data_IF_873299902913
#
_entry.id   IF_873299902913
#
_cell.length_a   1.000
_cell.length_b   1.000
_cell.length_c   1.000
_cell.angle_alpha   90.00
_cell.angle_beta   90.00
_cell.angle_gamma   90.00
#
_symmetry.space_group_name_H-M   'P 1'
#
loop_
_entity.id
_entity.type
_entity.pdbx_description
1 polymer ?
#
# COMPACT_ATOMS: atom_id res chain seq x y z
N UNK A 1 -31.51 -4.75 -28.39
CA UNK A 1 -30.84 -5.03 -27.22
C UNK A 1 -30.03 -5.04 -27.74
N UNK A 2 -28.99 -3.72 -27.48
CA UNK A 2 -28.03 -2.85 -28.81
C UNK A 2 -26.86 -2.83 -28.36
N UNK A 3 -26.00 -4.13 -29.26
CA UNK A 3 -24.74 -4.11 -29.73
C UNK A 3 -24.37 -2.46 -30.31
N UNK A 4 -23.66 -1.82 -29.84
CA UNK A 4 -22.97 -0.28 -30.15
C UNK A 4 -21.72 -1.16 -30.30
N UNK A 5 -21.04 -0.95 -31.90
CA UNK A 5 -20.15 -0.80 -32.49
C UNK A 5 -19.24 0.72 -32.58
N UNK A 6 -18.24 1.04 -31.81
CA UNK A 6 -17.12 1.97 -31.78
C UNK A 6 -16.63 2.02 -32.90
N UNK A 7 -16.97 3.18 -33.89
CA UNK A 7 -15.88 3.76 -35.15
C UNK A 7 -15.20 4.82 -34.40
N UNK A 8 -14.42 4.99 -34.51
CA UNK A 8 -12.98 5.89 -34.19
C UNK A 8 -12.62 7.37 -35.40
N UNK A 9 -13.92 8.41 -35.07
CA UNK A 9 -13.61 8.87 -36.27
C UNK A 9 -12.59 10.23 -36.04
N UNK A 10 -11.68 10.63 -36.35
CA UNK A 10 -10.35 11.65 -36.07
C UNK A 10 -11.06 13.37 -36.55
N UNK A 11 -11.40 13.79 -35.85
CA UNK A 11 -11.65 15.50 -36.25
C UNK A 11 -10.81 16.56 -35.52
N UNK A 12 -9.95 17.38 -36.91
CA UNK A 12 -9.22 18.15 -36.67
C UNK A 12 -9.91 19.55 -36.60
N UNK A 13 -9.90 20.23 -35.68
CA UNK A 13 -10.42 21.46 -35.64
C UNK A 13 -9.51 22.77 -34.75
N UNK A 14 -9.14 23.66 -35.76
CA UNK A 14 -8.93 24.62 -35.64
C UNK A 14 -9.56 26.15 -34.83
N UNK A 15 -8.86 26.04 -33.66
CA UNK A 15 -9.48 27.09 -32.84
C UNK A 15 -8.44 28.69 -32.90
N UNK A 16 -9.01 29.20 -33.68
CA UNK A 16 -7.89 30.82 -33.31
C UNK A 16 -8.78 31.78 -32.02
N UNK A 17 -7.94 32.19 -31.50
CA UNK A 17 -8.06 33.76 -30.49
C UNK A 17 -8.87 33.92 -29.50
N UNK A 18 -8.00 34.57 -28.69
CA UNK A 18 -8.71 36.00 -28.05
C UNK A 18 -7.49 36.39 -26.97
N UNK A 19 -7.25 37.64 -27.15
CA UNK A 19 -6.51 38.52 -25.93
C UNK A 19 -7.65 38.83 -24.56
N UNK A 20 -7.13 39.24 -23.67
CA UNK A 20 -7.92 40.51 -23.02
C UNK A 20 -6.54 40.79 -21.39
N UNK A 21 -5.72 41.66 -21.54
CA UNK A 21 -5.37 42.72 -20.61
C UNK A 21 -5.12 42.01 -19.16
N UNK A 22 -3.37 42.18 -18.34
CA UNK A 22 -3.40 42.38 -17.76
C UNK A 22 -3.08 44.15 -17.29
N UNK A 23 -4.01 44.59 -16.25
CA UNK A 23 -3.92 45.90 -15.33
C UNK A 23 -2.20 46.17 -15.02
N UNK A 24 -1.47 46.92 -15.54
CA UNK A 24 -0.30 48.02 -14.74
C UNK A 24 -0.86 48.65 -13.45
N UNK A 25 -0.20 48.30 -12.33
CA UNK A 25 -0.56 48.95 -10.90
C UNK A 25 0.86 49.35 -10.87
N UNK A 26 1.02 50.63 -10.68
CA UNK A 26 2.06 51.85 -10.57
C UNK A 26 2.64 51.40 -9.01
N UNK A 27 3.65 51.03 -8.95
CA UNK A 27 4.16 52.04 -7.87
C UNK A 27 6.08 52.23 -7.86
N UNK A 28 6.41 53.46 -7.36
CA UNK A 28 7.30 54.32 -8.40
C UNK A 28 9.04 53.58 -7.70
N UNK A 29 9.58 54.25 -8.51
CA UNK A 29 11.33 54.42 -7.94
C UNK A 29 12.47 53.41 -7.91
N UNK A 30 13.04 53.17 -9.34
CA UNK A 30 14.49 53.34 -9.56
C UNK A 30 15.35 53.10 -10.70
N UNK A 31 16.16 54.01 -10.84
CA UNK A 31 16.36 54.47 -12.13
C UNK A 31 17.64 53.30 -12.64
N UNK A 32 17.39 53.07 -14.16
CA UNK A 32 18.46 52.57 -15.24
C UNK A 32 19.80 52.39 -14.57
N UNK A 33 20.55 51.28 -15.56
CA UNK A 33 21.43 51.32 -16.15
C UNK A 33 21.54 49.76 -17.06
N UNK A 34 22.01 49.78 -18.19
CA UNK A 34 22.98 50.41 -19.29
C UNK A 34 23.23 49.11 -19.74
N UNK A 35 23.02 48.64 -21.21
CA UNK A 35 24.19 47.63 -22.27
C UNK A 35 23.34 46.23 -21.93
N UNK A 36 22.67 46.21 -23.33
CA UNK A 36 23.20 46.76 -25.07
C UNK A 36 23.83 45.32 -25.09
N UNK A 37 23.73 44.33 -25.99
CA UNK A 37 24.13 43.66 -26.70
C UNK A 37 23.07 42.89 -27.76
N UNK A 38 23.23 42.95 -28.84
CA UNK A 38 22.37 43.03 -30.27
C UNK A 38 23.67 41.39 -30.54
N UNK A 39 22.90 40.45 -30.39
CA UNK A 39 22.60 39.09 -31.77
C UNK A 39 21.50 38.61 -32.25
N UNK A 40 21.48 39.39 -33.16
CA UNK A 40 20.40 38.50 -34.07
C UNK A 40 20.87 37.84 -35.23
N UNK A 41 20.93 36.50 -35.18
CA UNK A 41 21.63 35.25 -36.54
C UNK A 41 21.38 34.14 -35.94
N UNK A 42 20.83 33.22 -37.17
CA UNK A 42 20.43 32.08 -37.09
C UNK A 42 19.38 31.33 -37.31
N UNK A 43 18.78 31.00 -38.10
CA UNK A 43 18.42 30.06 -39.41
C UNK A 43 17.80 29.09 -38.86
N UNK A 44 16.98 29.00 -39.41
CA UNK A 44 16.59 27.08 -40.16
C UNK A 44 17.43 26.48 -39.95
N UNK A 45 16.99 25.52 -39.16
CA UNK A 45 16.94 23.62 -39.18
C UNK A 45 15.96 23.04 -39.25
N UNK A 46 15.50 22.57 -40.83
CA UNK A 46 14.24 22.34 -40.81
C UNK A 46 15.05 20.94 -40.81
N UNK A 47 14.08 20.28 -40.22
CA UNK A 47 13.82 18.22 -40.19
C UNK A 47 15.17 17.81 -40.36
N UNK A 48 15.86 16.59 -39.14
CA UNK A 48 16.01 15.37 -39.16
C UNK A 48 16.34 14.63 -37.89
N UNK A 49 15.31 13.57 -37.74
CA UNK A 49 15.66 12.23 -36.64
C UNK A 49 15.02 12.45 -35.48
N UNK A 50 13.96 12.19 -35.10
CA UNK A 50 13.72 11.18 -34.21
C UNK A 50 12.64 10.20 -35.02
N UNK A 51 13.33 8.70 -35.39
CA UNK A 51 13.21 7.61 -35.53
C UNK A 51 14.00 6.84 -34.98
N UNK A 52 14.29 6.36 -34.00
CA UNK A 52 14.76 5.31 -33.22
C UNK A 52 14.65 5.27 -31.91
N UNK A 53 13.86 4.61 -31.58
CA UNK A 53 13.44 4.32 -29.80
C UNK A 53 11.69 3.80 -30.03
N UNK A 54 11.51 2.59 -29.82
CA UNK A 54 12.69 1.03 -30.04
C UNK A 54 11.52 -0.40 -30.80
N UNK A 55 12.38 -0.78 -31.97
CA UNK A 55 12.04 -1.89 -32.08
C UNK A 55 12.07 -3.12 -31.13
N UNK A 56 10.57 -3.47 -30.72
CA UNK A 56 10.66 -4.36 -29.42
C UNK A 56 10.77 -5.62 -30.56
N UNK A 57 11.93 -6.26 -30.65
CA UNK A 57 11.85 -7.68 -30.88
C UNK A 57 11.01 -8.72 -30.71
N UNK A 58 10.56 -9.53 -31.29
CA UNK A 58 10.01 -11.20 -30.99
C UNK A 58 9.02 -10.95 -29.67
N UNK A 59 7.62 -10.44 -29.45
CA UNK A 59 7.11 -10.69 -28.12
C UNK A 59 6.23 -11.73 -29.71
N UNK A 60 6.06 -12.77 -29.03
CA UNK A 60 5.40 -14.13 -29.59
C UNK A 60 4.15 -13.97 -30.37
N UNK A 61 3.51 -13.49 -31.25
CA UNK A 61 2.33 -13.78 -31.69
C UNK A 61 1.35 -15.53 -30.90
N UNK A 62 1.14 -15.09 -29.76
CA UNK A 62 0.34 -16.03 -28.98
C UNK A 62 -1.14 -15.79 -29.43
N UNK A 63 -0.87 -16.98 -30.24
CA UNK A 63 -2.21 -16.93 -31.11
C UNK A 63 -3.46 -16.82 -29.76
N UNK A 64 -4.46 -16.02 -29.75
CA UNK A 64 -5.10 -15.29 -28.58
C UNK A 64 -6.26 -16.84 -29.43
N UNK A 65 -6.57 -17.88 -29.05
CA UNK A 65 -7.70 -18.58 -28.52
C UNK A 65 -8.38 -17.58 -27.66
N UNK A 66 -9.51 -16.62 -27.98
CA UNK A 66 -9.73 -15.74 -27.61
C UNK A 66 -10.70 -15.63 -25.86
N UNK A 67 -10.19 -16.45 -24.95
CA UNK A 67 -11.31 -16.42 -24.17
C UNK A 67 -11.88 -15.45 -23.37
N UNK A 68 -13.36 -15.33 -23.68
CA UNK A 68 -14.00 -14.54 -23.20
C UNK A 68 -14.74 -14.46 -22.00
N UNK A 69 -13.41 -13.92 -20.97
CA UNK A 69 -14.00 -13.49 -19.50
C UNK A 69 -14.61 -12.49 -19.41
N UNK A 70 -15.92 -13.18 -18.78
CA UNK A 70 -17.09 -12.44 -18.24
C UNK A 70 -16.82 -11.45 -17.19
N UNK A 71 -16.03 -10.42 -17.03
CA UNK A 71 -15.63 -9.65 -15.83
C UNK A 71 -17.06 -8.58 -15.25
N UNK A 72 -17.51 -8.95 -14.13
CA UNK A 72 -18.39 -7.75 -13.72
C UNK A 72 -17.71 -6.68 -13.22
N UNK A 73 -18.23 -5.59 -13.47
CA UNK A 73 -17.75 -3.98 -12.90
C UNK A 73 -18.56 -3.14 -12.24
N UNK A 74 -19.22 -4.44 -11.40
CA UNK A 74 -20.48 -3.40 -10.51
C UNK A 74 -19.89 -2.41 -9.56
N UNK A 75 -19.91 -1.61 -9.38
CA UNK A 75 -19.74 -0.39 -8.89
C UNK A 75 -18.74 0.72 -9.78
N UNK A 76 -18.24 0.40 -10.76
CA UNK A 76 -16.90 1.06 -11.73
C UNK A 76 -18.07 1.94 -12.11
N UNK A 77 -17.79 3.54 -12.34
CA UNK A 77 -18.27 4.26 -12.56
C UNK A 77 -17.94 4.31 -14.23
N UNK A 78 -18.83 4.58 -15.38
CA UNK A 78 -18.58 4.86 -17.02
C UNK A 78 -17.14 5.51 -17.16
N UNK A 79 -16.79 6.69 -16.69
CA UNK A 79 -15.56 7.20 -16.87
C UNK A 79 -14.60 7.02 -16.19
N UNK A 80 -14.47 5.57 -15.17
CA UNK A 80 -13.47 5.08 -14.88
C UNK A 80 -12.72 3.59 -15.70
N UNK A 81 -13.92 3.05 -16.43
CA UNK A 81 -14.08 2.18 -16.84
C UNK A 81 -12.71 1.95 -18.20
N UNK A 82 -12.53 2.80 -18.28
CA UNK A 82 -11.08 2.68 -19.59
C UNK A 82 -10.12 2.48 -18.72
N UNK A 83 -9.66 3.35 -17.70
CA UNK A 83 -8.34 3.27 -16.86
C UNK A 83 -8.74 1.63 -16.14
N UNK A 84 -10.06 1.28 -16.02
CA UNK A 84 -9.93 -0.08 -15.00
C UNK A 84 -9.48 -1.16 -16.51
N UNK A 85 -9.82 -0.73 -17.18
CA UNK A 85 -9.20 -2.27 -18.31
C UNK A 85 -8.08 -1.91 -19.02
N UNK A 86 -7.19 -0.78 -18.84
CA UNK A 86 -5.75 -0.56 -18.86
C UNK A 86 -5.00 -0.69 -17.66
N UNK A 87 -5.51 -0.99 -16.78
CA UNK A 87 -4.65 -1.75 -15.53
C UNK A 87 -4.93 -3.32 -15.35
N UNK A 88 -6.47 -3.49 -15.55
CA UNK A 88 -6.91 -4.99 -15.83
C UNK A 88 -5.44 -5.64 -17.16
N UNK A 89 -5.56 -5.20 -18.18
CA UNK A 89 -4.98 -5.38 -19.71
C UNK A 89 -2.90 -5.62 -19.11
N UNK A 90 -2.95 -4.60 -18.20
CA UNK A 90 -1.63 -4.33 -17.91
C UNK A 90 -1.02 -5.13 -16.69
N UNK A 91 -2.01 -6.13 -16.03
CA UNK A 91 -2.00 -6.91 -14.87
C UNK A 91 -1.57 -8.29 -15.33
N UNK A 92 -2.33 -8.39 -16.90
CA UNK A 92 -2.80 -10.01 -17.41
C UNK A 92 -1.41 -9.51 -18.41
N UNK A 93 -0.51 -8.86 -18.38
CA UNK A 93 0.21 -8.77 -18.98
C UNK A 93 1.78 -9.20 -18.50
N UNK A 94 1.56 -9.15 -17.15
CA UNK A 94 2.89 -9.33 -16.21
C UNK A 94 2.28 -10.68 -15.49
N UNK A 95 1.04 -10.97 -15.77
CA UNK A 95 0.66 -12.40 -15.17
C UNK A 95 -0.04 -13.06 -15.81
N UNK A 96 -0.10 -13.53 -17.01
CA UNK A 96 -0.03 -14.36 -18.37
C UNK A 96 -0.71 -15.40 -17.74
N UNK A 97 0.26 -16.31 -17.01
CA UNK A 97 -0.87 -17.51 -16.13
C UNK A 97 -2.43 -17.48 -15.94
N UNK A 98 -3.12 -16.11 -15.46
CA UNK A 98 -4.31 -15.91 -14.91
C UNK A 98 -5.19 -15.95 -16.50
N UNK A 99 -4.87 -15.63 -17.56
CA UNK A 99 -5.70 -15.07 -18.60
C UNK A 99 -5.60 -16.75 -19.10
N UNK A 100 -4.57 -17.41 -19.37
CA UNK A 100 -4.29 -18.45 -19.69
C UNK A 100 -4.96 -19.86 -19.49
N UNK A 101 -5.55 -19.39 -17.59
CA UNK A 101 -6.25 -20.30 -17.19
C UNK A 101 -7.66 -19.50 -17.14
N UNK A 102 -8.54 -18.63 -17.88
CA UNK A 102 -9.50 -18.02 -18.18
C UNK A 102 -10.46 -19.41 -18.33
N UNK A 103 -10.19 -20.27 -18.73
CA UNK A 103 -11.30 -21.50 -19.04
C UNK A 103 -11.44 -22.17 -17.06
N UNK A 104 -10.43 -21.96 -16.88
CA UNK A 104 -10.77 -22.54 -15.45
C UNK A 104 -11.34 -21.56 -14.27
N UNK A 105 -11.23 -20.42 -14.86
CA UNK A 105 -11.82 -18.94 -13.92
C UNK A 105 -13.60 -19.34 -13.32
N UNK A 106 -14.03 -19.57 -12.40
CA UNK A 106 -15.24 -19.81 -12.01
C UNK A 106 -15.79 -18.43 -12.07
N UNK A 107 -15.80 -17.73 -11.72
CA UNK A 107 -16.11 -16.39 -11.47
C UNK A 107 -15.03 -15.00 -11.15
N UNK A 108 -15.06 -13.98 -12.03
CA UNK A 108 -14.34 -12.64 -11.93
C UNK A 108 -15.10 -11.26 -11.80
N UNK A 109 -14.79 -10.76 -10.53
CA UNK A 109 -15.10 -9.10 -10.34
C UNK A 109 -14.19 -8.44 -10.09
N UNK A 110 -14.48 -7.66 -10.70
CA UNK A 110 -13.76 -6.28 -10.32
C UNK A 110 -14.65 -5.20 -9.96
N UNK A 111 -13.63 -4.49 -8.86
CA UNK A 111 -14.37 -3.44 -8.22
C UNK A 111 -13.18 -2.28 -7.92
N UNK A 112 -13.29 -0.94 -7.93
CA UNK A 112 -12.92 -0.33 -8.14
C UNK A 112 -13.28 0.91 -6.53
N UNK A 113 -12.68 1.28 -5.89
CA UNK A 113 -12.52 2.25 -4.52
C UNK A 113 -11.60 2.53 -4.14
N UNK A 114 -11.76 3.14 -2.97
CA UNK A 114 -10.59 3.82 -1.99
C UNK A 114 -10.38 2.49 -1.44
N UNK A 115 -8.68 3.16 -1.34
CA UNK A 115 -8.04 2.39 -0.10
C UNK A 115 -8.15 2.22 1.11
N UNK A 116 -8.50 1.14 1.17
CA UNK A 116 -8.76 0.71 2.85
C UNK A 116 -7.91 -0.02 3.81
N UNK A 117 -7.54 -0.83 2.94
CA UNK A 117 -5.80 -1.72 3.69
C UNK A 117 -4.65 -1.42 3.26
N UNK A 118 -3.65 -2.29 4.38
CA UNK A 118 -2.54 -1.09 4.85
C UNK A 118 -1.47 -1.00 3.70
N UNK A 119 -2.09 -2.43 3.15
CA UNK A 119 -1.08 -2.93 1.86
C UNK A 119 -1.14 -1.49 0.56
N UNK A 120 -2.69 -1.57 0.13
CA UNK A 120 -2.65 -0.01 -0.82
C UNK A 120 -1.87 1.27 -0.49
N UNK A 121 -2.20 1.57 0.96
CA UNK A 121 -1.99 3.02 0.93
C UNK A 121 -0.20 2.95 1.44
N UNK A 122 0.10 2.31 1.90
CA UNK A 122 1.43 1.85 2.04
C UNK A 122 2.53 2.33 0.62
N UNK A 123 1.98 1.32 -0.41
CA UNK A 123 2.42 1.98 -1.56
C UNK A 123 2.26 3.06 -2.65
N UNK A 124 0.93 4.23 -1.84
CA UNK A 124 0.65 4.94 -2.62
C UNK A 124 -0.82 5.33 -3.10
N UNK A 125 -1.58 3.89 -3.01
CA UNK A 125 -2.25 3.39 -4.01
C UNK A 125 -4.19 4.31 -3.07
N UNK A 126 -4.41 5.52 -3.87
CA UNK A 126 -5.50 6.21 -3.37
C UNK A 126 -6.99 5.25 -4.11
N UNK A 127 -6.94 4.79 -5.42
CA UNK A 127 -8.16 3.98 -5.68
C UNK A 127 -7.30 2.90 -6.62
N UNK A 128 -7.16 2.43 -5.59
CA UNK A 128 -6.70 0.34 -5.91
C UNK A 128 -8.29 0.01 -6.63
N UNK A 129 -7.48 -0.88 -8.14
CA UNK A 129 -8.68 -1.69 -8.69
C UNK A 129 -8.54 -3.54 -8.19
N UNK A 130 -9.16 -3.52 -7.45
CA UNK A 130 -9.52 -5.36 -7.11
C UNK A 130 -9.71 -6.14 -7.64
N UNK A 131 -8.89 -7.34 -8.99
CA UNK A 131 -9.57 -8.13 -9.40
C UNK A 131 -9.66 -8.83 -8.63
N UNK A 132 -10.73 -9.89 -8.08
CA UNK A 132 -11.29 -11.29 -7.50
C UNK A 132 -11.42 -11.99 -8.14
N UNK A 133 -10.65 -13.47 -8.67
CA UNK A 133 -10.77 -14.44 -9.12
C UNK A 133 -11.33 -15.90 -8.68
N UNK A 134 -12.27 -16.56 -8.66
CA UNK A 134 -12.39 -17.90 -8.08
C UNK A 134 -12.01 -18.64 -9.17
N UNK A 135 -11.05 -19.59 -9.01
CA UNK A 135 -10.21 -20.71 -9.70
C UNK A 135 -11.31 -21.85 -9.86
N UNK A 136 -11.40 -23.11 -10.06
CA UNK A 136 -11.81 -24.29 -10.50
C UNK A 136 -11.30 -25.20 -9.19
N UNK A 137 -12.36 -25.97 -8.61
CA UNK A 137 -11.69 -26.62 -7.48
C UNK A 137 -10.61 -28.07 -8.86
N UNK A 138 -10.84 -28.35 -9.91
CA UNK A 138 -10.46 -29.07 -10.93
C UNK A 138 -9.96 -28.18 -11.82
N UNK A 139 -9.01 -27.93 -11.92
CA UNK A 139 -8.50 -27.11 -13.38
C UNK A 139 -7.71 -28.01 -14.58
N UNK A 140 -8.18 -27.43 -15.47
CA UNK A 140 -7.92 -28.36 -16.54
C UNK A 140 -6.51 -28.42 -16.99
N UNK A 141 -5.49 -27.22 -16.34
CA UNK A 141 -4.08 -27.20 -16.82
C UNK A 141 -3.83 -27.00 -15.10
N UNK A 142 -3.29 -28.34 -14.45
CA UNK A 142 -2.47 -28.32 -13.04
C UNK A 142 -1.03 -27.79 -12.92
N UNK A 143 -0.67 -27.77 -13.88
CA UNK A 143 0.57 -27.46 -14.33
C UNK A 143 1.09 -25.66 -13.56
N UNK A 144 -0.13 -24.54 -14.73
CA UNK A 144 -0.21 -23.45 -14.05
C UNK A 144 -0.38 -22.74 -12.90
N UNK A 145 -1.13 -23.78 -12.10
CA UNK A 145 -1.64 -23.23 -10.64
C UNK A 145 -1.16 -23.90 -9.97
N UNK A 146 -0.66 -23.92 -8.46
CA UNK A 146 -0.15 -24.23 -7.07
C UNK A 146 -1.89 -24.96 -6.75
N UNK A 147 -1.61 -26.14 -6.37
CA UNK A 147 -2.73 -27.00 -5.89
C UNK A 147 -3.69 -26.28 -4.29
N UNK A 148 -2.69 -25.44 -4.33
CA UNK A 148 -3.02 -24.74 -2.76
C UNK A 148 -4.08 -23.52 -3.45
N UNK A 149 -4.14 -23.46 -4.90
CA UNK A 149 -5.32 -22.30 -5.32
C UNK A 149 -6.35 -23.55 -6.00
N UNK A 150 -6.48 -24.30 -5.68
CA UNK A 150 -8.02 -24.94 -6.59
C UNK A 150 -9.18 -24.33 -5.79
N UNK A 151 -10.17 -24.43 -6.39
CA UNK A 151 -11.01 -23.87 -5.23
C UNK A 151 -10.82 -22.31 -4.71
N UNK A 152 -9.97 -21.99 -4.49
CA UNK A 152 -9.74 -20.60 -3.63
C UNK A 152 -10.23 -19.31 -4.94
N UNK A 153 -10.41 -18.55 -3.90
CA UNK A 153 -10.66 -17.31 -4.49
C UNK A 153 -9.05 -16.38 -3.85
N UNK A 154 -8.67 -15.67 -4.75
CA UNK A 154 -7.35 -14.57 -5.32
C UNK A 154 -7.87 -13.42 -5.36
N UNK A 155 -7.27 -12.84 -4.67
CA UNK A 155 -7.75 -11.23 -4.36
C UNK A 155 -6.19 -10.22 -4.99
N UNK A 156 -6.39 -9.84 -6.46
CA UNK A 156 -5.17 -8.97 -7.02
C UNK A 156 -6.02 -7.26 -6.70
N UNK A 157 -4.93 -6.80 -6.00
CA UNK A 157 -5.46 -5.72 -6.01
C UNK A 157 -4.01 -4.83 -6.39
N UNK A 158 -4.93 -3.67 -7.66
CA UNK A 158 -3.75 -3.03 -8.85
C UNK A 158 -3.71 -1.60 -8.16
N UNK A 159 -2.88 -0.67 -8.22
CA UNK A 159 -2.68 0.50 -8.29
C UNK A 159 -2.12 1.23 -8.41
N UNK A 160 -1.94 2.50 -8.77
CA UNK A 160 -0.88 3.55 -9.05
C UNK A 160 -0.19 4.06 -8.37
N UNK A 161 0.29 5.26 -7.92
CA UNK A 161 1.31 6.10 -7.20
C UNK A 161 2.09 5.72 -6.89
N UNK A 162 2.84 6.09 -5.42
CA UNK A 162 4.36 6.13 -5.61
C UNK A 162 5.18 4.66 -6.18
N UNK A 163 4.51 3.62 -6.04
CA UNK A 163 4.85 2.29 -6.14
C UNK A 163 3.58 1.44 -7.22
N UNK A 164 3.68 2.00 -8.18
CA UNK A 164 3.01 1.07 -9.29
C UNK A 164 2.91 -0.15 -9.27
N UNK A 165 1.80 -0.97 -9.36
CA UNK A 165 1.60 -2.04 -9.39
C UNK A 165 0.80 -2.98 -9.24
N UNK A 166 1.06 -4.23 -8.77
CA UNK A 166 -0.15 -5.45 -8.19
C UNK A 166 0.64 -6.12 -7.25
N UNK A 167 -0.43 -6.48 -6.12
CA UNK A 167 -0.01 -7.38 -4.58
C UNK A 167 -1.01 -8.25 -4.94
N UNK A 168 -0.62 -9.67 -4.07
CA UNK A 168 -1.98 -10.23 -3.52
C UNK A 168 -1.12 -10.49 -2.12
N UNK A 169 -2.71 -11.17 -1.19
CA UNK A 169 -2.37 -11.36 0.45
C UNK A 169 -2.20 -13.37 0.10
N UNK A 170 -2.33 -13.79 -0.65
CA UNK A 170 -2.19 -15.07 -0.70
C UNK A 170 -0.72 -15.58 -1.51
N UNK A 171 -0.28 -16.13 -1.00
CA UNK A 171 0.90 -17.56 -1.57
C UNK A 171 0.33 -18.49 -2.73
N UNK A 172 -0.41 -19.26 -2.95
CA UNK A 172 -0.76 -19.39 -3.81
C UNK A 172 -1.18 -18.71 -5.34
N UNK A 173 -1.73 -17.46 -4.75
CA UNK A 173 -2.32 -16.42 -5.55
C UNK A 173 -1.08 -15.84 -6.24
N UNK A 174 -0.30 -15.83 -5.70
CA UNK A 174 1.21 -15.46 -6.28
C UNK A 174 2.19 -15.82 -6.81
N UNK A 175 2.27 -17.29 -6.57
CA UNK A 175 2.46 -18.45 -7.31
C UNK A 175 2.33 -18.61 -8.81
N UNK A 176 0.91 -18.37 -9.08
CA UNK A 176 -0.19 -17.94 -10.38
C UNK A 176 0.36 -17.41 -11.22
N UNK A 177 1.63 -16.50 -10.58
CA UNK A 177 2.04 -15.16 -11.31
C UNK A 177 3.26 -15.24 -11.65
N UNK A 178 4.15 -16.37 -10.35
CA UNK A 178 5.54 -16.58 -10.93
C UNK A 178 6.12 -15.26 -9.24
N UNK A 179 5.48 -15.13 -8.66
CA UNK A 179 6.22 -13.86 -7.89
C UNK A 179 6.39 -14.59 -6.03
N UNK A 180 7.43 -14.35 -5.57
CA UNK A 180 7.44 -14.36 -4.59
C UNK A 180 7.39 -13.47 -3.24
N UNK A 181 7.65 -13.84 -2.27
CA UNK A 181 7.04 -12.76 -1.31
C UNK A 181 9.03 -11.61 -1.00
N UNK A 182 8.61 -10.55 -0.97
CA UNK A 182 9.63 -10.02 -0.91
C UNK A 182 10.34 -9.92 0.50
N UNK A 183 10.99 -8.82 1.03
CA UNK A 183 11.93 -9.29 2.55
C UNK A 183 10.61 -8.39 3.66
N UNK A 184 9.49 -7.94 3.21
CA UNK A 184 8.64 -7.53 4.45
C UNK A 184 7.57 -8.63 4.03
N UNK A 185 7.58 -9.94 3.23
CA UNK A 185 6.85 -10.40 3.09
C UNK A 185 5.77 -10.52 2.24
N UNK A 186 5.55 -9.21 1.86
CA UNK A 186 4.43 -8.95 0.69
C UNK A 186 4.00 -9.87 -0.99
N UNK A 187 3.52 -10.19 -1.43
CA UNK A 187 3.21 -10.87 -2.86
C UNK A 187 3.08 -9.44 -3.73
N UNK A 188 4.19 -8.59 -4.05
CA UNK A 188 3.75 -7.78 -4.55
C UNK A 188 5.21 -7.76 -5.46
N UNK A 189 4.65 -7.17 -6.93
CA UNK A 189 4.88 -6.83 -8.11
C UNK A 189 4.42 -5.79 -8.86
N UNK A 190 6.01 -4.91 -9.21
CA UNK A 190 6.18 -3.42 -9.56
C UNK A 190 5.47 -3.45 -11.52
N UNK A 191 4.69 -2.59 -11.91
CA UNK A 191 4.07 -2.64 -13.19
C UNK A 191 4.19 -0.99 -13.30
N UNK A 192 4.92 -0.40 -14.03
CA UNK A 192 5.05 0.64 -14.09
C UNK A 192 3.94 1.55 -15.07
N UNK A 193 3.23 0.44 -15.91
CA UNK A 193 2.29 1.04 -16.67
C UNK A 193 0.98 1.40 -15.86
N UNK A 194 0.90 0.85 -14.63
CA UNK A 194 -0.47 1.33 -13.77
C UNK A 194 -0.33 2.68 -13.08
N UNK A 195 0.51 3.64 -13.60
CA UNK A 195 1.12 4.54 -12.79
C UNK A 195 -0.28 5.61 -13.11
N UNK A 196 -1.22 5.18 -14.84
CA UNK A 196 -2.06 5.68 -15.27
C UNK A 196 -3.29 5.78 -14.09
N UNK A 197 -3.40 4.92 -13.13
CA UNK A 197 -4.16 4.62 -12.04
C UNK A 197 -4.27 6.05 -10.97
N UNK A 198 -2.96 6.38 -10.35
CA UNK A 198 -2.79 7.59 -9.25
C UNK A 198 -1.62 8.09 -10.19
N UNK A 199 -1.50 8.55 -10.94
CA UNK A 199 -0.47 9.56 -10.88
C UNK A 199 0.37 10.64 -10.22
N UNK A 200 1.50 10.09 -9.38
CA UNK A 200 2.18 10.65 -8.00
C UNK A 200 2.54 12.28 -8.62
N UNK A 201 3.03 12.73 -10.10
CA UNK A 201 3.37 13.74 -10.56
C UNK A 201 2.23 15.02 -10.55
N UNK A 202 0.72 14.79 -10.38
CA UNK A 202 -0.01 15.50 -10.74
C UNK A 202 -0.29 16.48 -9.32
N UNK A 203 -0.77 17.74 -9.23
CA UNK A 203 -0.57 18.36 -7.86
C UNK A 203 -1.94 17.86 -7.01
N UNK A 204 -2.86 17.32 -7.51
CA UNK A 204 -3.52 16.78 -6.94
C UNK A 204 -3.44 15.62 -5.83
N UNK A 205 -2.64 14.90 -6.63
CA UNK A 205 -1.71 13.27 -5.86
C UNK A 205 -1.49 13.91 -4.96
N UNK A 206 -0.19 15.00 -5.47
CA UNK A 206 0.85 15.47 -4.19
C UNK A 206 -0.03 16.64 -3.25
N UNK A 207 -0.96 17.03 -3.33
CA UNK A 207 -2.20 17.51 -2.30
C UNK A 207 -2.31 16.75 -0.81
N UNK A 208 -3.30 15.84 -1.73
CA UNK A 208 -3.59 14.67 -1.06
C UNK A 208 -2.59 13.78 -0.10
N UNK A 209 -0.83 13.47 -0.89
CA UNK A 209 0.08 13.22 0.59
C UNK A 209 0.33 13.80 1.31
N UNK A 210 0.52 15.03 1.01
CA UNK A 210 0.49 15.95 2.28
C UNK A 210 -0.41 16.46 3.09
N UNK A 211 -1.73 16.16 2.57
CA UNK A 211 -2.72 16.18 3.96
C UNK A 211 -2.90 15.14 4.34
N UNK A 212 -2.26 13.46 3.88
CA UNK A 212 -2.42 12.52 4.63
C UNK A 212 -1.28 12.74 5.75
N UNK A 213 -0.60 13.11 4.93
CA UNK A 213 1.03 13.07 6.07
C UNK A 213 0.56 13.95 7.39
N UNK A 214 -0.35 15.11 7.27
CA UNK A 214 0.11 16.34 8.07
C UNK A 214 -1.23 15.35 8.96
N UNK A 215 -2.22 14.75 8.97
CA UNK A 215 -3.48 14.27 9.91
C UNK A 215 -2.31 13.19 10.10
N UNK A 216 -1.85 12.35 9.55
CA UNK A 216 -0.99 11.35 10.34
C UNK A 216 -0.35 11.90 11.36
N UNK A 217 0.64 12.71 11.08
CA UNK A 217 1.34 13.26 12.61
C UNK A 217 1.22 14.40 13.06
N UNK A 218 -0.45 14.41 13.03
CA UNK A 218 -1.15 15.11 14.24
C UNK A 218 -1.72 14.11 15.42
N UNK A 219 -2.17 12.85 14.66
CA UNK A 219 -2.99 11.95 15.06
C UNK A 219 -1.64 11.52 16.14
N UNK A 220 -0.51 10.73 15.52
CA UNK A 220 0.60 10.17 16.10
C UNK A 220 1.12 11.00 17.13
N UNK A 221 1.12 13.01 16.96
CA UNK A 221 1.57 13.09 18.17
C UNK A 221 0.40 13.71 19.45
N UNK A 222 -0.67 13.52 19.04
CA UNK A 222 -1.93 13.30 19.72
C UNK A 222 -1.97 11.90 20.74
N UNK A 223 -1.60 11.03 19.89
CA UNK A 223 -1.69 9.52 20.82
C UNK A 223 -0.25 9.35 21.65
N UNK A 224 1.11 9.92 21.31
CA UNK A 224 2.55 10.13 21.84
C UNK A 224 2.15 10.77 22.90
N UNK A 225 1.47 12.19 23.30
CA UNK A 225 1.13 12.71 24.50
C UNK A 225 0.35 12.32 25.54
N UNK A 226 -0.33 11.40 25.10
CA UNK A 226 -1.58 10.39 25.76
C UNK A 226 -1.08 9.34 26.74
N UNK A 227 0.60 8.19 25.23
CA UNK A 227 0.99 7.17 25.92
C UNK A 227 1.62 7.67 26.92
N UNK A 228 2.28 8.66 26.34
CA UNK A 228 3.37 9.44 27.92
C UNK A 228 2.68 9.53 28.93
N UNK A 229 1.38 9.74 28.95
CA UNK A 229 0.55 10.01 30.47
C UNK A 229 0.30 8.45 31.56
N UNK A 230 0.61 6.85 30.13
CA UNK A 230 0.07 5.74 30.45
C UNK A 230 -0.80 5.36 29.80
N UNK A 231 -1.73 5.92 29.08
CA UNK A 231 -3.07 5.40 28.34
C UNK A 231 -2.52 4.21 27.44
N UNK A 232 -3.23 3.23 28.01
CA UNK A 232 -3.28 1.88 27.60
C UNK A 232 -3.60 1.65 25.98
N UNK A 233 -5.01 2.73 25.38
CA UNK A 233 -5.31 2.53 24.21
C UNK A 233 -4.65 3.31 23.56
N UNK A 234 -3.70 4.38 23.58
CA UNK A 234 -2.62 4.86 23.16
C UNK A 234 -1.77 4.72 22.69
N UNK A 235 -0.97 3.83 23.92
CA UNK A 235 0.17 2.95 23.28
C UNK A 235 0.30 1.65 22.80
N UNK A 236 -0.90 1.46 22.25
CA UNK A 236 -1.42 0.33 21.38
C UNK A 236 -1.25 0.48 20.32
N UNK A 237 -2.20 2.06 20.00
CA UNK A 237 -2.75 2.82 18.67
C UNK A 237 -1.26 3.57 17.89
N UNK A 238 0.00 4.05 18.88
CA UNK A 238 0.81 4.46 18.33
C UNK A 238 1.51 3.31 17.66
N UNK A 239 1.81 2.06 18.53
CA UNK A 239 2.23 1.02 17.83
C UNK A 239 1.44 0.89 16.33
N UNK A 240 0.38 0.93 16.24
CA UNK A 240 -0.55 0.74 15.20
C UNK A 240 -0.10 1.74 14.12
N UNK A 241 0.09 2.85 14.52
CA UNK A 241 -0.25 3.90 13.56
C UNK A 241 1.06 4.29 12.75
N UNK A 242 2.64 3.43 13.85
CA UNK A 242 3.84 3.43 12.73
C UNK A 242 3.38 1.96 11.96
N UNK A 243 3.01 1.08 12.31
CA UNK A 243 2.99 -0.12 11.59
C UNK A 243 2.14 0.12 10.59
N UNK A 244 0.77 0.87 10.38
CA UNK A 244 0.11 1.05 9.76
C UNK A 244 0.89 1.87 8.18
N UNK A 245 1.57 2.83 8.90
CA UNK A 245 1.86 4.21 8.18
C UNK A 245 0.60 4.69 7.30
N UNK A 246 1.08 5.74 6.24
CA UNK A 246 -0.03 6.51 5.75
C UNK A 246 -0.07 6.70 4.24
N UNK A 247 -0.82 7.44 3.36
CA UNK A 247 -0.63 7.47 1.75
C UNK A 247 0.78 7.51 1.59
N UNK A 248 1.20 6.73 1.03
CA UNK A 248 2.43 7.17 -0.19
C UNK A 248 3.60 7.24 1.05
N UNK A 249 3.76 6.60 2.89
CA UNK A 249 4.48 6.59 3.61
C UNK A 249 4.33 4.74 4.33
N UNK A 250 5.11 4.12 3.55
CA UNK A 250 5.84 2.93 4.53
C UNK A 250 5.33 3.15 6.05
N UNK A 251 4.87 2.26 6.84
CA UNK A 251 5.22 2.25 8.03
C UNK A 251 6.49 1.71 8.58
N UNK A 252 6.64 2.57 9.51
CA UNK A 252 7.81 2.03 10.49
C UNK A 252 7.92 1.01 10.90
N UNK A 253 8.42 -0.05 10.86
CA UNK A 253 8.47 -0.99 11.32
C UNK A 253 9.25 -1.52 12.37
N UNK A 254 10.38 -0.45 12.52
CA UNK A 254 11.00 -0.67 13.84
C UNK A 254 10.43 -0.16 14.82
N UNK A 255 9.77 1.44 14.90
CA UNK A 255 9.11 2.20 15.74
C UNK A 255 7.46 1.29 16.15
N UNK A 256 6.98 0.77 15.22
CA UNK A 256 5.85 -0.41 15.88
C UNK A 256 6.30 -1.45 16.60
N UNK A 257 7.36 -1.80 16.38
CA UNK A 257 7.69 -2.95 17.26
C UNK A 257 8.23 -2.37 18.16
N UNK A 258 8.57 -1.89 18.56
CA UNK A 258 8.84 -0.50 19.83
C UNK A 258 7.90 0.06 20.29
N UNK A 259 6.64 -0.14 19.93
CA UNK A 259 5.90 0.36 20.33
C UNK A 259 4.99 -0.74 20.87
N UNK A 260 4.87 -1.32 20.18
CA UNK A 260 4.19 -2.93 20.44
C UNK A 260 4.34 -3.56 21.42
N UNK A 261 5.68 -3.52 21.53
CA UNK A 261 6.67 -3.73 22.61
C UNK A 261 6.44 -3.31 23.75
N UNK A 262 6.13 -1.56 23.92
CA UNK A 262 6.34 -1.08 24.72
C UNK A 262 4.50 -1.73 25.61
N UNK A 263 3.76 -1.61 24.29
CA UNK A 263 2.60 -2.01 25.31
C UNK A 263 2.61 -3.32 25.72
N UNK A 264 2.98 -4.46 24.99
CA UNK A 264 2.74 -5.72 26.32
C UNK A 264 4.08 -5.55 27.61
N UNK A 265 4.69 -5.23 27.56
CA UNK A 265 5.55 -4.23 28.80
C UNK A 265 4.97 -3.53 29.82
N UNK A 266 4.29 -2.64 29.19
CA UNK A 266 3.13 -1.69 30.13
C UNK A 266 1.80 -2.48 30.19
N UNK A 267 1.45 -3.40 29.91
CA UNK A 267 0.03 -4.61 29.95
C UNK A 267 0.08 -5.29 31.39
N UNK A 268 -0.67 -4.84 32.78
CA UNK A 268 -0.67 -5.55 33.76
C UNK A 268 -0.92 -7.27 33.50
N UNK A 269 -0.50 -8.35 33.97
CA UNK A 269 -1.25 -9.01 34.43
C UNK A 269 -1.35 -9.47 35.96
N UNK A 270 -3.12 -9.11 36.71
CA UNK A 270 -2.77 -9.78 37.87
C UNK A 270 -2.54 -11.41 37.90
N UNK A 271 -1.88 -11.31 38.90
CA UNK A 271 -1.94 -13.13 39.46
C UNK A 271 -2.61 -12.95 40.42
N UNK A 272 -3.69 -13.71 40.72
CA UNK A 272 -4.80 -13.21 41.46
C UNK A 272 -3.59 -13.98 42.66
N UNK A 273 -4.18 -13.31 43.75
CA UNK A 273 -3.52 -13.17 45.31
C UNK A 273 -3.99 -14.92 45.97
N UNK A 274 -4.89 -15.09 45.06
CA UNK A 274 -5.35 -17.05 46.05
C UNK A 274 -4.51 -17.79 44.84
N UNK A 275 -3.69 -17.61 43.96
CA UNK A 275 -2.87 -18.82 43.59
C UNK A 275 -1.28 -18.47 44.12
N UNK A 276 -1.32 -17.48 45.00
CA UNK A 276 0.32 -17.06 45.17
C UNK A 276 0.37 -17.39 47.04
N UNK A 277 0.83 -18.69 47.50
CA UNK A 277 1.06 -19.29 48.57
C UNK A 277 2.02 -18.42 49.20
N UNK A 278 3.33 -17.89 48.77
CA UNK A 278 4.48 -17.23 49.40
C UNK A 278 4.75 -16.18 48.50
N UNK A 279 5.56 -15.06 48.98
CA UNK A 279 6.13 -14.15 48.54
C UNK A 279 7.26 -14.49 47.23
N UNK A 280 7.89 -15.91 47.81
CA UNK A 280 8.97 -16.48 46.85
C UNK A 280 8.09 -16.99 45.58
N UNK A 281 7.19 -17.43 45.95
CA UNK A 281 6.29 -18.02 44.38
C UNK A 281 5.62 -16.67 43.66
N UNK A 282 5.15 -15.43 44.21
CA UNK A 282 5.51 -14.44 43.71
C UNK A 282 6.33 -13.64 42.80
N UNK A 283 7.20 -13.86 43.20
CA UNK A 283 8.56 -13.40 42.97
C UNK A 283 8.83 -14.43 41.33
N UNK A 284 8.69 -15.61 41.40
CA UNK A 284 9.06 -16.48 40.22
C UNK A 284 7.80 -16.53 39.33
N UNK A 285 6.64 -16.11 39.51
CA UNK A 285 5.47 -16.02 38.95
C UNK A 285 5.70 -14.47 37.97
N UNK A 286 6.25 -13.54 38.58
CA UNK A 286 6.44 -12.57 38.16
C UNK A 286 7.45 -12.24 36.55
N UNK A 287 8.45 -13.21 37.29
CA UNK A 287 9.92 -13.32 36.90
C UNK A 287 9.41 -13.98 35.61
N UNK A 288 8.83 -15.20 35.52
CA UNK A 288 8.10 -16.16 34.51
C UNK A 288 7.43 -15.19 33.13
N UNK A 289 6.75 -14.64 33.56
CA UNK A 289 6.03 -13.27 33.20
C UNK A 289 6.64 -12.62 32.49
N UNK A 290 7.33 -11.50 33.11
CA UNK A 290 8.37 -10.54 32.22
C UNK A 290 8.65 -11.44 31.52
N UNK A 291 9.19 -12.63 31.45
CA UNK A 291 10.21 -14.00 30.31
C UNK A 291 9.39 -13.95 28.94
N UNK A 292 7.76 -14.23 29.69
CA UNK A 292 7.02 -14.84 28.67
C UNK A 292 6.25 -13.57 27.99
N UNK A 293 6.47 -12.03 28.29
CA UNK A 293 6.60 -11.01 27.62
C UNK A 293 7.22 -10.51 26.76
N UNK A 294 8.34 -10.65 27.09
CA UNK A 294 10.00 -10.70 26.34
C UNK A 294 9.86 -11.68 24.90
N UNK A 295 9.24 -13.09 25.63
CA UNK A 295 9.32 -13.76 23.74
C UNK A 295 8.34 -13.48 23.41
N UNK A 296 7.39 -13.11 23.53
CA UNK A 296 5.89 -12.09 22.99
C UNK A 296 6.45 -11.37 22.23
N UNK A 297 7.16 -9.92 22.45
CA UNK A 297 7.59 -9.29 22.23
C UNK A 297 8.15 -9.56 20.82
N UNK A 298 9.91 -9.97 21.59
CA UNK A 298 10.63 -10.97 20.29
C UNK A 298 9.88 -11.44 18.81
N UNK A 299 8.88 -12.11 18.91
CA UNK A 299 7.80 -12.56 18.25
C UNK A 299 7.45 -11.88 17.60
N UNK A 300 7.07 -10.42 17.48
CA UNK A 300 6.23 -9.43 17.37
C UNK A 300 7.29 -9.03 16.25
N UNK A 301 8.88 -8.30 17.05
CA UNK A 301 9.67 -8.47 16.25
C UNK A 301 10.25 -8.81 15.14
N UNK A 302 10.56 -9.80 15.25
CA UNK A 302 11.07 -10.66 14.79
C UNK A 302 10.69 -11.23 13.08
N UNK A 303 9.37 -10.68 12.88
CA UNK A 303 8.24 -10.60 12.27
C UNK A 303 9.14 -9.83 10.66
N UNK A 304 9.23 -8.70 11.38
CA UNK A 304 9.26 -7.39 10.50
C UNK A 304 10.71 -6.97 10.61
N UNK A 305 12.04 -7.39 11.76
CA UNK A 305 12.57 -7.32 11.81
C UNK A 305 13.72 -8.30 11.90
N UNK A 306 15.03 -7.70 11.60
CA UNK A 306 16.87 -8.71 11.79
C UNK A 306 16.20 -9.18 13.25
N UNK A 307 16.90 -10.25 13.57
CA UNK A 307 16.89 -10.49 15.21
C UNK A 307 17.87 -9.56 15.52
N UNK A 308 19.26 -8.68 14.99
CA UNK A 308 19.82 -7.74 15.66
C UNK A 308 19.21 -6.06 16.25
N UNK A 309 18.58 -6.09 15.30
CA UNK A 309 17.04 -4.63 15.02
C UNK A 309 16.16 -5.17 15.93
N UNK A 310 15.27 -6.28 16.34
CA UNK A 310 14.79 -6.81 17.28
C UNK A 310 15.09 -6.93 18.49
N UNK A 311 16.36 -6.60 19.06
CA UNK A 311 16.91 -6.73 20.30
C UNK A 311 17.30 -5.34 20.87
N UNK A 312 17.30 -4.38 19.53
CA UNK A 312 17.51 -3.18 19.90
C UNK A 312 16.23 -2.39 19.89
N UNK A 313 15.51 -2.67 19.21
CA UNK A 313 14.15 -2.27 19.28
C UNK A 313 13.39 -2.54 21.17
N UNK A 314 13.30 -4.07 21.48
CA UNK A 314 13.25 -4.21 22.96
C UNK A 314 13.95 -3.53 23.63
N UNK A 315 14.85 -3.49 24.00
CA UNK A 315 15.71 -2.52 24.80
C UNK A 315 15.26 -0.86 25.10
N UNK A 316 14.94 -0.51 23.40
CA UNK A 316 14.22 0.95 23.48
C UNK A 316 12.65 0.69 23.98
N UNK A 317 11.84 -0.08 23.84
CA UNK A 317 11.01 -0.50 24.50
C UNK A 317 10.67 -0.48 26.02
N UNK A 318 11.97 -1.07 26.58
CA UNK A 318 12.02 -1.14 28.21
C UNK A 318 12.41 0.05 28.33
N UNK A 319 13.07 0.41 28.28
CA UNK A 319 13.75 1.88 28.42
C UNK A 319 12.40 3.37 28.41
N UNK A 320 11.53 2.91 27.20
CA UNK A 320 10.26 4.13 26.91
C UNK A 320 9.36 3.67 28.38
N UNK A 321 9.35 2.47 28.41
CA UNK A 321 8.28 1.90 29.14
C UNK A 321 8.74 2.11 30.40
N UNK A 322 9.89 1.94 31.00
CA UNK A 322 9.90 2.30 32.57
C UNK A 322 9.67 3.90 32.95
N UNK A 323 9.92 4.66 31.81
CA UNK A 323 10.05 6.30 31.83
C UNK A 323 8.66 6.46 32.67
N UNK A 324 7.13 5.84 31.54
CA UNK A 324 5.95 6.48 31.95
C UNK A 324 5.23 6.65 33.11
N UNK A 325 4.97 7.25 33.66
CA UNK A 325 4.26 7.38 34.93
C UNK A 325 2.88 6.28 35.59
N UNK A 326 2.67 6.39 36.54
CA UNK A 326 1.39 5.49 36.82
C UNK A 326 1.30 4.16 36.68
N UNK A 327 2.65 3.51 37.39
CA UNK A 327 2.47 2.37 37.81
C UNK A 327 1.47 1.94 38.67
N UNK A 328 -0.16 1.38 37.81
CA UNK A 328 -1.26 1.16 38.47
C UNK A 328 -2.57 2.10 38.05
N UNK A 329 -3.82 1.69 37.70
CA UNK A 329 -4.50 0.84 38.35
C UNK A 329 -4.33 -0.93 37.80
N UNK A 330 -4.97 -2.18 38.46
CA UNK A 330 -5.24 -3.31 37.94
C UNK A 330 -6.02 -3.49 36.84
N UNK A 331 -6.16 -4.45 35.56
CA UNK A 331 -7.74 -4.52 34.99
C UNK A 331 -7.60 -6.03 35.79
N UNK A 332 -8.46 -6.33 36.59
CA UNK A 332 -8.95 -7.70 36.87
C UNK A 332 -8.88 -8.53 35.45
N UNK A 333 -8.25 -9.94 36.11
CA UNK A 333 -8.44 -11.12 34.64
C UNK A 333 -10.12 -11.52 35.03
N UNK A 334 -10.80 -10.91 33.95
CA UNK A 334 -11.91 -11.88 33.76
C UNK A 334 -11.45 -12.90 33.53
N UNK A 335 -11.39 -14.23 34.36
CA UNK A 335 -11.51 -15.17 34.40
C UNK A 335 -12.91 -16.03 33.77
N UNK A 336 -12.93 -16.36 32.69
CA UNK A 336 -14.22 -16.93 31.78
C UNK A 336 -14.01 -17.90 32.63
N UNK A 337 -14.63 -18.49 33.97
CA UNK A 337 -14.72 -19.65 34.46
C UNK A 337 -15.89 -20.20 33.61
N UNK A 338 -15.55 -20.73 32.37
CA UNK A 338 -16.03 -21.95 31.35
C UNK A 338 -14.97 -23.32 31.65
N UNK A 339 -15.57 -24.18 32.48
CA UNK A 339 -14.87 -25.38 32.23
C UNK A 339 -15.89 -26.28 31.36
#
# INVERSE_FOLDING_TARGET
MDSGTIMLGVFFGSWIGWMIFFGLRKSSGVVVFGGGFIVACLTLVAGIYISKYSKQENQPDIASSAVNLNISTEGVLEKDKPLVAQAVKAFFGQCPNVATLAGDIKDAKISWGYADNTGSIQHGWRNPVELVVKFSQDPQDQRLIDWRAFGHTCYYTMGGGIDPGWNTGKEPCANICGVTANDNGEFFAEVPQMELLDDPKTQEYQQALIKAKTEWNADLSKEMANAKKGDEDSISNVGYLYGRGTLGFKGDKYNECVWRSVSYLTTRYEVSSDLIKSATQRKQMEAAYIEGKRQTAKGVCSRNLSPERALIAIEEAKKIADSIPGKRPARRPVLNNEI
#
